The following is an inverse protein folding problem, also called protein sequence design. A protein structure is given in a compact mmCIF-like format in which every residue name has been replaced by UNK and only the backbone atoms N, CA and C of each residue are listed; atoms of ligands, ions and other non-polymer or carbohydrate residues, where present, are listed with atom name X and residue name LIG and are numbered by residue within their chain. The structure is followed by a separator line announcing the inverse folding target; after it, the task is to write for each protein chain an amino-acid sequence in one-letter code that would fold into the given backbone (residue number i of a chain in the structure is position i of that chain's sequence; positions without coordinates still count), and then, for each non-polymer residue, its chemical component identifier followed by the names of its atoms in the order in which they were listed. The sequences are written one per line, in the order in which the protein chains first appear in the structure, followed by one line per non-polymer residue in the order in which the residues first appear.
data_IF_880833170507
#
_entry.id   IF_880833170507
#
_cell.length_a   1.000
_cell.length_b   1.000
_cell.length_c   1.000
_cell.angle_alpha   90.00
_cell.angle_beta   90.00
_cell.angle_gamma   90.00
#
_symmetry.space_group_name_H-M   'P 1'
#
loop_
_entity.id
_entity.type
_entity.pdbx_description
1 polymer ?
#
# COMPACT_ATOMS: atom_id res chain seq x y z
N UNK A 1 3.17 8.09 9.24
CA UNK A 1 1.56 8.23 8.71
C UNK A 1 1.19 6.70 8.71
N UNK A 2 1.69 5.54 7.71
CA UNK A 2 1.95 4.37 8.36
C UNK A 2 2.35 3.72 9.70
N UNK A 3 2.89 3.98 10.33
CA UNK A 3 2.81 4.03 11.76
C UNK A 3 1.86 4.63 12.35
N UNK A 4 1.60 5.82 11.72
CA UNK A 4 0.35 7.01 12.37
C UNK A 4 -0.92 5.59 12.27
N UNK A 5 -1.39 5.05 11.66
CA UNK A 5 -2.51 4.27 11.20
C UNK A 5 -2.70 3.32 12.47
N UNK A 6 -1.50 2.31 12.31
CA UNK A 6 -0.98 1.07 13.15
C UNK A 6 -1.26 1.92 14.53
N UNK A 7 -0.23 3.25 15.01
CA UNK A 7 -0.22 3.90 16.24
C UNK A 7 -1.39 4.56 16.58
N UNK A 8 -2.48 5.29 15.39
CA UNK A 8 -4.03 5.38 16.16
C UNK A 8 -4.79 4.15 16.20
N UNK A 9 -4.31 2.85 15.57
CA UNK A 9 -5.70 1.80 15.89
C UNK A 9 -4.90 1.26 17.03
N UNK A 10 -3.78 1.13 17.72
CA UNK A 10 -3.05 0.71 18.38
C UNK A 10 -3.29 1.60 19.99
N UNK A 11 -3.66 2.70 19.93
CA UNK A 11 -3.46 4.01 20.40
C UNK A 11 -4.94 3.65 21.06
N UNK A 12 -6.11 4.05 19.73
CA UNK A 12 -7.76 3.48 19.62
C UNK A 12 -8.23 2.79 20.64
N UNK A 13 -7.23 1.64 20.32
CA UNK A 13 -7.91 0.27 21.00
C UNK A 13 -7.40 0.08 22.65
N UNK A 14 -5.96 0.50 22.84
CA UNK A 14 -5.58 0.83 23.95
C UNK A 14 -5.96 1.85 25.12
N UNK A 15 -6.61 3.12 24.08
CA UNK A 15 -7.91 3.91 24.91
C UNK A 15 -9.01 3.21 25.18
N UNK A 16 -9.72 2.77 24.28
CA UNK A 16 -10.82 2.04 24.76
C UNK A 16 -11.30 1.36 25.62
N UNK A 17 -9.46 0.04 26.05
CA UNK A 17 -9.23 -0.67 27.10
C UNK A 17 -9.29 -0.16 27.99
N UNK A 18 -8.69 1.12 28.05
CA UNK A 18 -8.33 1.87 29.67
C UNK A 18 -9.44 2.77 30.26
N UNK A 19 -10.53 2.78 29.21
CA UNK A 19 -11.51 3.61 29.97
C UNK A 19 -12.64 2.30 29.71
N UNK A 20 -12.80 1.61 29.44
CA UNK A 20 -13.29 0.07 29.99
C UNK A 20 -12.84 -0.51 30.94
N UNK A 21 -11.63 -0.74 31.57
CA UNK A 21 -10.96 -0.79 33.15
C UNK A 21 -11.49 -0.25 34.05
N UNK A 22 -11.59 1.09 34.10
CA UNK A 22 -12.29 1.79 34.97
C UNK A 22 -13.53 2.02 34.82
N UNK A 23 -14.34 1.96 34.45
CA UNK A 23 -15.86 1.36 33.72
C UNK A 23 -16.21 0.17 34.37
N UNK A 24 -17.68 -0.11 34.39
CA UNK A 24 -18.56 -1.06 35.20
C UNK A 24 -18.05 -2.43 34.64
N UNK A 25 -17.26 -2.69 33.01
CA UNK A 25 -16.98 -3.42 32.04
C UNK A 25 -15.79 -3.94 32.91
N UNK A 26 -15.18 -3.09 33.66
CA UNK A 26 -13.80 -3.40 34.17
C UNK A 26 -14.03 -3.69 35.94
N UNK A 27 -14.68 -3.33 36.45
CA UNK A 27 -15.32 -3.21 37.78
C UNK A 27 -15.96 -4.63 38.07
N UNK A 28 -16.67 -5.04 37.50
CA UNK A 28 -17.78 -6.02 37.44
C UNK A 28 -16.90 -7.12 36.79
N UNK A 29 -15.53 -7.58 36.39
CA UNK A 29 -15.09 -8.10 35.85
C UNK A 29 -15.58 -8.53 34.20
N UNK A 30 -16.23 -8.37 33.92
CA UNK A 30 -17.21 -8.66 32.71
C UNK A 30 -16.35 -9.14 31.37
N UNK A 31 -15.11 -9.99 31.41
CA UNK A 31 -14.02 -9.94 29.95
C UNK A 31 -14.77 -9.53 28.46
N UNK A 32 -15.98 -9.89 28.31
CA UNK A 32 -16.39 -10.19 26.90
C UNK A 32 -16.89 -8.43 26.56
N UNK A 33 -17.38 -7.41 26.82
CA UNK A 33 -17.85 -6.18 26.84
C UNK A 33 -16.42 -5.12 26.95
N UNK A 34 -15.40 -5.93 27.51
CA UNK A 34 -13.74 -5.08 28.40
C UNK A 34 -13.37 -5.81 26.76
N UNK A 35 -13.52 -7.01 26.43
CA UNK A 35 -12.53 -6.92 25.03
C UNK A 35 -13.53 -6.66 23.54
N UNK A 36 -14.50 -6.02 23.76
CA UNK A 36 -15.36 -5.50 22.95
C UNK A 36 -14.38 -4.64 21.77
N UNK A 37 -13.31 -4.00 21.83
CA UNK A 37 -13.25 -2.96 20.41
C UNK A 37 -11.69 -4.10 19.89
N UNK A 38 -11.56 -5.06 20.56
CA UNK A 38 -10.72 -6.65 20.07
C UNK A 38 -11.71 -7.23 19.25
N UNK A 39 -12.67 -7.66 19.41
CA UNK A 39 -13.79 -8.29 18.82
C UNK A 39 -14.17 -7.74 17.88
N UNK A 40 -14.55 -6.17 17.82
CA UNK A 40 -15.02 -5.64 16.43
C UNK A 40 -13.35 -5.85 15.33
N UNK A 41 -12.26 -5.30 15.88
CA UNK A 41 -11.03 -5.83 15.20
C UNK A 41 -11.32 -7.42 14.22
N UNK A 42 -11.34 -7.99 15.45
CA UNK A 42 -10.93 -9.46 15.24
C UNK A 42 -11.98 -10.36 14.09
N UNK A 43 -13.45 -9.46 13.74
CA UNK A 43 -13.92 -9.59 12.84
C UNK A 43 -13.92 -9.64 11.17
N UNK A 44 -12.77 -8.73 10.77
CA UNK A 44 -12.24 -8.68 9.68
C UNK A 44 -11.18 -10.15 9.58
N UNK A 45 -11.75 -10.89 8.96
CA UNK A 45 -11.28 -12.16 8.62
C UNK A 45 -10.58 -11.76 7.76
N UNK A 46 -10.50 -11.40 7.02
CA UNK A 46 -8.92 -11.14 5.85
C UNK A 46 -8.53 -10.04 5.66
N UNK A 47 -7.19 -9.83 6.08
CA UNK A 47 -6.27 -8.85 5.85
C UNK A 47 -5.95 -8.05 4.51
N UNK A 48 -5.96 -8.76 3.50
CA UNK A 48 -5.14 -8.71 2.34
C UNK A 48 -6.40 -8.28 1.29
N UNK A 49 -7.46 -8.70 1.53
CA UNK A 49 -8.67 -7.83 0.34
C UNK A 49 -9.15 -6.85 1.26
N UNK A 50 -9.17 -6.34 2.39
CA UNK A 50 -9.60 -5.13 3.57
C UNK A 50 -8.52 -3.93 2.86
N UNK A 51 -7.01 -4.32 2.76
CA UNK A 51 -5.59 -3.65 2.54
C UNK A 51 -6.27 -3.28 0.80
N UNK A 52 -6.89 -3.95 0.04
CA UNK A 52 -7.18 -3.88 -1.39
C UNK A 52 -8.15 -2.86 -1.42
N UNK A 53 -9.08 -3.41 -0.58
CA UNK A 53 -10.57 -2.03 -0.54
C UNK A 53 -9.80 -0.99 -0.30
N UNK A 54 -9.33 -1.01 1.12
CA UNK A 54 -8.64 0.49 1.41
C UNK A 54 -7.94 1.55 0.44
N UNK A 55 -6.66 0.62 -0.14
CA UNK A 55 -6.41 1.17 -1.40
C UNK A 55 -7.01 1.94 -2.85
N UNK A 56 -7.93 1.29 -2.83
CA UNK A 56 -8.92 1.57 -3.66
C UNK A 56 -9.58 2.59 -3.69
N UNK A 57 -10.53 2.49 -2.48
CA UNK A 57 -11.26 3.15 -2.20
C UNK A 57 -10.38 5.17 -1.52
N UNK A 58 -9.52 5.01 -1.06
CA UNK A 58 -8.31 5.60 -0.57
C UNK A 58 -8.09 6.80 -2.30
N UNK A 59 -7.47 5.93 -3.04
CA UNK A 59 -7.45 6.64 -4.76
C UNK A 59 -8.45 7.12 -4.97
N UNK A 60 -9.96 6.60 -5.37
CA UNK A 60 -10.73 6.83 -5.57
C UNK A 60 -11.61 8.45 -4.54
N UNK A 61 -11.19 8.42 -3.49
CA UNK A 61 -11.43 9.30 -2.85
C UNK A 61 -10.84 10.92 -3.18
N UNK A 62 -9.16 10.50 -2.55
CA UNK A 62 -8.15 11.11 -3.35
C UNK A 62 -8.23 11.87 -4.04
N UNK A 63 -8.66 10.96 -5.47
CA UNK A 63 -9.02 11.72 -7.08
C UNK A 63 -10.22 12.37 -7.16
N UNK A 64 -11.25 12.41 -6.24
CA UNK A 64 -12.15 13.58 -5.87
C UNK A 64 -11.69 15.03 -5.24
N UNK A 65 -11.23 14.23 -4.50
CA UNK A 65 -10.58 15.59 -3.32
C UNK A 65 -9.39 16.85 -4.25
N UNK A 66 -8.86 15.51 -5.02
CA UNK A 66 -7.28 16.34 -6.25
C UNK A 66 -8.61 17.38 -7.40
N UNK A 67 -9.78 16.46 -7.64
CA UNK A 67 -10.64 17.83 -8.37
C UNK A 67 -10.80 18.81 -7.56
N UNK A 68 -11.16 19.05 -6.58
CA UNK A 68 -11.70 19.93 -6.23
C UNK A 68 -11.00 20.81 -5.63
N UNK A 69 -10.03 20.32 -4.92
CA UNK A 69 -8.68 21.43 -4.51
C UNK A 69 -8.11 21.93 -6.16
N UNK A 70 -7.97 21.31 -7.19
CA UNK A 70 -7.84 21.51 -8.69
C UNK A 70 -8.66 22.62 -9.19
N UNK A 71 -10.11 22.56 -8.36
CA UNK A 71 -10.92 23.94 -9.14
C UNK A 71 -10.74 24.76 -8.12
N UNK A 72 -10.58 24.53 -7.01
CA UNK A 72 -10.82 25.91 -5.94
C UNK A 72 -8.93 26.85 -5.82
N UNK A 73 -8.12 25.52 -5.65
CA UNK A 73 -6.80 26.57 -5.68
C UNK A 73 -5.89 27.14 -6.96
N UNK A 74 -6.14 26.73 -8.36
CA UNK A 74 -5.85 26.69 -9.36
C UNK A 74 -6.56 27.93 -10.09
N UNK A 75 -6.50 29.21 -10.93
CA UNK A 75 -6.93 29.43 -11.52
C UNK A 75 -7.56 28.72 -13.22
N UNK A 76 -8.98 29.39 -13.79
CA UNK A 76 -9.08 28.65 -15.22
C UNK A 76 -7.99 28.37 -16.22
N UNK A 77 -6.86 29.15 -15.95
CA UNK A 77 -5.71 29.15 -16.98
C UNK A 77 -4.32 29.92 -16.40
N UNK A 78 -3.67 29.57 -16.50
CA UNK A 78 -2.23 29.69 -15.77
C UNK A 78 -1.39 29.68 -17.21
N UNK A 79 -0.01 30.01 -17.05
CA UNK A 79 1.55 30.00 -17.63
C UNK A 79 2.32 29.10 -17.35
N UNK A 80 2.93 27.85 -17.85
CA UNK A 80 4.24 26.96 -17.40
C UNK A 80 5.13 27.20 -18.08
N UNK A 81 6.45 27.40 -17.53
CA UNK A 81 7.94 27.25 -18.37
C UNK A 81 7.89 26.08 -19.37
N UNK A 82 8.04 26.10 -20.23
CA UNK A 82 8.16 24.97 -21.37
C UNK A 82 9.58 24.99 -22.25
N UNK A 83 10.50 25.12 -21.90
CA UNK A 83 11.92 25.31 -22.47
C UNK A 83 12.15 26.06 -23.93
N UNK A 84 11.90 27.52 -23.16
CA UNK A 84 12.02 29.17 -24.05
C UNK A 84 10.72 29.40 -23.92
N UNK A 85 9.29 29.08 -23.95
CA UNK A 85 7.99 29.85 -24.21
C UNK A 85 6.94 28.86 -22.71
N UNK A 86 6.48 29.95 -22.64
CA UNK A 86 5.31 30.10 -21.95
C UNK A 86 4.13 29.52 -22.22
N UNK A 87 3.90 28.11 -21.96
CA UNK A 87 2.80 27.08 -21.85
C UNK A 87 1.23 27.58 -21.15
N UNK A 88 0.45 27.78 -22.42
CA UNK A 88 -1.17 28.36 -21.50
C UNK A 88 -1.75 26.59 -20.89
N UNK A 89 -1.78 26.34 -19.78
CA UNK A 89 -2.04 24.94 -19.07
C UNK A 89 -3.63 25.69 -18.92
N UNK A 90 -4.77 24.73 -18.35
CA UNK A 90 -5.84 24.78 -17.76
C UNK A 90 -6.09 23.57 -16.62
N UNK A 91 -6.66 24.20 -15.54
CA UNK A 91 -6.46 23.62 -14.18
C UNK A 91 -7.27 22.23 -14.51
N UNK A 92 -7.90 21.77 -15.28
CA UNK A 92 -8.50 20.10 -15.75
C UNK A 92 -7.57 19.79 -15.99
N UNK A 93 -6.14 20.30 -16.95
CA UNK A 93 -5.08 19.59 -17.05
C UNK A 93 -4.02 19.43 -16.48
N UNK A 94 -3.84 19.84 -15.04
CA UNK A 94 -3.33 19.81 -14.45
C UNK A 94 -3.98 18.57 -13.60
N UNK A 95 -4.99 18.54 -13.27
CA UNK A 95 -6.06 17.44 -12.55
C UNK A 95 -5.55 16.13 -13.44
N UNK A 96 -5.53 16.15 -14.60
CA UNK A 96 -5.53 14.92 -15.01
C UNK A 96 -3.51 14.09 -15.32
N UNK A 97 -2.75 15.17 -14.87
CA UNK A 97 -1.84 15.00 -14.64
C UNK A 97 -1.17 14.25 -12.96
N UNK A 98 -2.12 15.03 -12.51
CA UNK A 98 -1.85 14.19 -10.84
C UNK A 98 -2.98 13.27 -10.62
N UNK A 99 -3.75 13.15 -11.70
CA UNK A 99 -4.65 11.82 -11.63
C UNK A 99 -3.73 10.53 -12.37
N UNK A 100 -3.34 10.62 -13.54
CA UNK A 100 -2.91 9.72 -13.92
C UNK A 100 -1.36 9.12 -13.37
N UNK A 101 -0.73 10.00 -12.41
CA UNK A 101 0.32 10.05 -11.61
C UNK A 101 -0.37 9.07 -10.06
N UNK A 102 -1.46 9.35 -9.51
CA UNK A 102 -2.70 8.25 -8.66
C UNK A 102 -2.87 7.21 -8.96
N UNK A 103 -3.41 7.13 -10.28
CA UNK A 103 -3.55 5.86 -11.03
C UNK A 103 -2.41 4.99 -11.45
N UNK A 104 -1.58 5.21 -12.01
CA UNK A 104 -0.25 4.61 -12.37
C UNK A 104 0.54 3.75 -10.97
N UNK A 105 0.49 4.89 -9.97
CA UNK A 105 1.09 4.16 -8.65
C UNK A 105 -0.02 3.34 -8.09
N UNK A 106 -1.27 2.98 -8.35
CA UNK A 106 -2.22 1.99 -8.09
C UNK A 106 -2.32 1.14 -8.93
N UNK A 107 -1.89 1.10 -10.12
CA UNK A 107 -1.68 -0.33 -11.23
C UNK A 107 -0.39 -0.64 -10.41
N UNK A 108 0.72 -0.30 -10.32
CA UNK A 108 2.17 -0.56 -9.99
C UNK A 108 1.68 -1.50 -8.87
N UNK A 109 1.00 -0.99 -7.77
CA UNK A 109 1.00 -1.73 -6.87
C UNK A 109 0.18 -3.51 -6.96
N UNK A 110 -1.06 -3.17 -7.73
CA UNK A 110 -1.80 -4.21 -7.81
C UNK A 110 -0.85 -5.20 -8.72
N UNK A 111 0.22 -4.81 -9.76
CA UNK A 111 0.78 -5.60 -10.30
C UNK A 111 1.71 -6.13 -9.83
N UNK A 112 2.76 -5.51 -8.73
CA UNK A 112 4.07 -5.85 -8.04
C UNK A 112 3.27 -7.00 -7.01
N UNK A 113 1.53 -6.85 -6.37
CA UNK A 113 1.07 -7.73 -5.32
C UNK A 113 0.38 -9.25 -6.26
N UNK A 114 0.61 -9.16 -7.75
CA UNK A 114 -0.07 -9.92 -8.10
C UNK A 114 1.37 -10.95 -8.91
N UNK A 115 2.26 -10.58 -8.77
CA UNK A 115 4.11 -11.09 -9.07
C UNK A 115 4.53 -11.78 -7.44
N UNK A 116 3.80 -11.23 -6.43
CA UNK A 116 4.87 -11.48 -5.09
C UNK A 116 4.11 -11.81 -4.16
N UNK A 117 2.50 -12.18 -4.27
CA UNK A 117 1.94 -12.97 -3.47
C UNK A 117 1.80 -14.24 -3.36
N UNK A 118 1.82 -15.02 -3.12
CA UNK A 118 1.97 -16.21 -2.90
C UNK A 118 0.11 -16.97 -3.38
N UNK A 119 -0.85 -16.17 -3.32
CA UNK A 119 -2.64 -16.53 -4.02
C UNK A 119 -2.59 -16.28 -5.32
N UNK A 120 -1.28 -15.79 -5.84
CA UNK A 120 -1.59 -15.99 -7.29
C UNK A 120 -0.23 -17.06 -8.12
N UNK A 121 -1.02 -17.37 -9.01
CA UNK A 121 -0.17 -18.25 -10.57
C UNK A 121 1.09 -18.11 -10.40
N UNK A 122 1.73 -16.59 -10.36
CA UNK A 122 3.39 -16.73 -10.29
C UNK A 122 4.15 -17.16 -9.55
N UNK A 123 3.71 -16.63 -8.27
CA UNK A 123 4.45 -17.48 -7.05
C UNK A 123 4.21 -19.19 -6.76
N UNK A 124 2.96 -19.25 -7.18
CA UNK A 124 2.23 -21.00 -7.19
C UNK A 124 3.91 -21.86 -7.89
N UNK A 125 3.85 -21.00 -9.18
CA UNK A 125 4.50 -21.63 -10.43
C UNK A 125 5.97 -21.94 -9.69
N UNK A 126 6.54 -20.34 -9.49
CA UNK A 126 8.03 -20.63 -8.32
C UNK A 126 8.05 -22.12 -7.52
N UNK A 127 7.04 -21.49 -6.59
CA UNK A 127 7.16 -22.67 -5.30
C UNK A 127 6.85 -24.08 -5.87
N UNK A 128 6.38 -24.63 -7.35
CA UNK A 128 6.47 -25.46 -7.76
C UNK A 128 7.55 -25.86 -8.37
N UNK A 129 8.49 -24.95 -8.64
CA UNK A 129 9.59 -25.66 -9.39
C UNK A 129 10.79 -25.68 -8.40
N UNK A 130 10.34 -25.49 -7.07
CA UNK A 130 11.02 -26.70 -6.25
C UNK A 130 10.95 -28.08 -6.32
N UNK A 131 9.95 -28.53 -6.76
CA UNK A 131 9.92 -29.96 -7.24
C UNK A 131 11.49 -30.44 -7.67
N UNK A 132 11.72 -29.79 -9.07
CA UNK A 132 12.66 -30.39 -9.66
C UNK A 132 14.12 -29.88 -9.25
N UNK A 133 14.81 -29.37 -7.87
CA UNK A 133 15.41 -28.62 -7.31
C UNK A 133 15.28 -27.12 -7.08
N UNK A 134 16.66 -26.62 -6.13
CA UNK A 134 16.92 -25.59 -5.89
C UNK A 134 17.59 -24.56 -7.58
N UNK A 135 18.22 -25.31 -8.68
CA UNK A 135 18.59 -24.16 -9.73
C UNK A 135 17.20 -24.32 -10.16
N UNK A 136 16.11 -25.21 -10.39
CA UNK A 136 15.12 -24.15 -11.14
C UNK A 136 14.23 -23.15 -10.46
N UNK A 137 14.24 -23.55 -9.30
CA UNK A 137 13.60 -22.34 -8.55
C UNK A 137 14.47 -21.18 -8.81
N UNK A 138 15.55 -20.92 -8.20
CA UNK A 138 16.36 -19.62 -8.87
C UNK A 138 15.92 -19.17 -10.17
N UNK A 139 16.02 -19.69 -11.54
CA UNK A 139 15.70 -19.48 -12.50
C UNK A 139 14.38 -18.85 -13.06
N UNK A 140 13.14 -19.95 -12.33
CA UNK A 140 11.67 -19.10 -12.37
C UNK A 140 11.95 -17.85 -11.55
N UNK A 141 12.26 -17.93 -10.52
CA UNK A 141 12.51 -16.47 -9.86
C UNK A 141 12.74 -15.50 -10.48
N UNK A 142 14.45 -15.51 -11.03
CA UNK A 142 14.90 -14.23 -11.96
C UNK A 142 13.95 -13.96 -13.10
N UNK A 143 12.93 -15.15 -13.85
CA UNK A 143 12.31 -15.19 -15.21
C UNK A 143 11.00 -14.19 -14.30
N UNK A 144 10.89 -14.73 -13.37
CA UNK A 144 9.59 -13.80 -13.04
C UNK A 144 9.81 -12.56 -12.57
N UNK A 145 10.96 -11.96 -11.71
CA UNK A 145 11.71 -10.71 -11.56
C UNK A 145 11.79 -9.78 -12.90
N UNK A 146 11.94 -10.23 -13.82
CA UNK A 146 12.10 -10.10 -15.30
C UNK A 146 11.08 -9.26 -16.12
N UNK A 147 10.09 -10.55 -16.01
CA UNK A 147 8.49 -10.44 -16.36
C UNK A 147 7.54 -9.16 -15.51
N UNK A 148 7.98 -8.90 -14.45
CA UNK A 148 6.74 -8.17 -13.55
C UNK A 148 7.55 -6.80 -14.34
N UNK A 149 8.48 -6.12 -14.23
CA UNK A 149 8.82 -4.91 -14.95
C UNK A 149 8.14 -4.53 -15.88
N UNK A 150 7.70 -5.34 -16.69
CA UNK A 150 6.65 -4.64 -18.28
C UNK A 150 5.26 -3.72 -17.94
N UNK A 151 5.23 -4.03 -17.02
CA UNK A 151 3.67 -3.04 -16.67
C UNK A 151 3.90 -1.93 -15.76
N UNK A 152 4.58 -2.56 -14.95
CA UNK A 152 5.35 -1.04 -14.43
C UNK A 152 5.71 -0.21 -15.36
N UNK A 153 6.45 -0.39 -16.06
CA UNK A 153 7.66 0.79 -17.30
C UNK A 153 6.53 0.91 -17.84
N UNK A 154 5.45 0.66 -18.90
CA UNK A 154 4.30 0.79 -19.87
C UNK A 154 3.50 1.69 -18.62
N UNK A 155 3.14 1.67 -17.56
CA UNK A 155 2.32 3.06 -16.27
C UNK A 155 3.36 3.99 -16.43
N UNK A 156 4.33 3.82 -16.19
CA UNK A 156 5.27 5.54 -16.09
C UNK A 156 5.71 5.60 -17.57
N UNK A 157 5.78 5.35 -18.17
CA UNK A 157 6.00 5.82 -20.14
C UNK A 157 4.32 6.46 -20.28
N UNK A 158 3.30 5.63 -19.83
CA UNK A 158 2.10 6.49 -19.70
C UNK A 158 1.88 7.77 -19.22
N UNK A 159 1.90 7.37 -17.97
CA UNK A 159 2.33 8.94 -16.53
C UNK A 159 3.05 10.05 -17.48
N UNK A 160 4.41 10.10 -17.86
CA UNK A 160 5.28 10.78 -18.51
C UNK A 160 4.80 11.47 -19.89
N UNK A 161 4.31 10.61 -20.65
CA UNK A 161 3.45 10.96 -21.73
C UNK A 161 2.44 11.95 -21.42
N UNK A 162 1.51 11.58 -20.85
CA UNK A 162 0.33 12.32 -20.57
C UNK A 162 0.68 13.58 -19.76
N UNK A 163 1.45 13.44 -18.54
CA UNK A 163 1.86 14.74 -17.98
C UNK A 163 2.55 15.94 -18.45
N UNK A 164 3.50 15.40 -19.48
CA UNK A 164 4.77 16.28 -20.21
C UNK A 164 3.85 17.11 -21.24
N UNK A 165 2.84 15.97 -22.16
CA UNK A 165 1.84 16.43 -22.73
C UNK A 165 0.96 17.52 -22.38
N UNK A 166 0.23 17.87 -21.01
CA UNK A 166 -0.62 18.43 -20.58
C UNK A 166 0.26 19.86 -19.80
N UNK A 167 1.22 19.84 -19.11
CA UNK A 167 2.37 21.17 -18.43
C UNK A 167 3.57 20.42 -18.07
N UNK A 168 3.85 19.98 -19.35
CA UNK A 168 5.43 19.71 -19.12
C UNK A 168 5.52 18.97 -18.15
N UNK A 169 7.58 19.74 -17.73
CA UNK A 169 7.95 19.28 -16.49
C UNK A 169 7.22 19.22 -15.49
N UNK A 170 6.00 20.60 -15.15
CA UNK A 170 5.61 20.65 -14.28
C UNK A 170 4.22 19.91 -13.73
N UNK A 171 3.53 19.00 -15.18
CA UNK A 171 3.45 17.86 -15.06
C UNK A 171 3.77 16.58 -14.81
N UNK A 172 5.06 16.77 -15.15
CA UNK A 172 5.73 15.42 -14.57
C UNK A 172 6.08 15.36 -13.07
N UNK A 173 6.63 16.50 -12.65
CA UNK A 173 6.72 16.65 -11.22
C UNK A 173 5.40 16.28 -10.30
N UNK A 174 4.59 16.95 -10.87
CA UNK A 174 3.30 16.93 -10.07
C UNK A 174 2.81 15.65 -9.81
N UNK A 175 2.52 14.97 -11.05
CA UNK A 175 2.16 13.33 -11.48
C UNK A 175 2.90 12.37 -10.61
N UNK A 176 4.45 12.60 -10.41
CA UNK A 176 5.57 12.06 -9.29
C UNK A 176 5.17 12.47 -8.02
N UNK A 177 4.84 13.26 -8.05
CA UNK A 177 4.13 13.71 -6.03
C UNK A 177 3.18 13.19 -5.75
N UNK A 178 2.28 13.11 -6.89
CA UNK A 178 0.80 12.22 -6.28
C UNK A 178 0.74 10.53 -6.40
N UNK A 179 2.05 10.23 -7.15
CA UNK A 179 2.29 8.46 -7.16
C UNK A 179 3.25 8.19 -5.97
N UNK A 180 3.55 9.32 -4.88
CA UNK A 180 3.76 9.08 -3.74
C UNK A 180 3.05 9.52 -2.43
N UNK A 181 1.52 10.17 -3.21
CA UNK A 181 0.46 10.99 -2.26
C UNK A 181 -0.22 9.53 -1.24
N UNK A 182 0.14 8.14 -1.68
CA UNK A 182 0.06 7.13 -0.84
C UNK A 182 0.91 6.26 -0.15
N UNK A 183 2.16 6.89 -0.12
CA UNK A 183 3.26 6.68 0.50
C UNK A 183 3.38 6.62 2.02
N UNK A 184 2.56 7.35 2.87
CA UNK A 184 1.72 7.17 4.10
C UNK A 184 1.00 5.85 4.28
N UNK A 185 0.50 5.11 3.72
CA UNK A 185 0.13 4.04 3.35
C UNK A 185 0.49 2.61 3.54
N UNK A 186 2.16 2.83 2.37
CA UNK A 186 2.50 2.29 1.40
C UNK A 186 4.01 2.15 2.84
N UNK A 187 4.03 2.65 3.72
CA UNK A 187 4.93 3.10 4.94
C UNK A 187 4.46 2.26 6.18
N UNK A 188 2.74 2.47 5.63
CA UNK A 188 2.61 1.39 7.42
C UNK A 188 2.90 -0.09 6.65
N UNK A 189 2.35 -0.43 5.91
CA UNK A 189 2.54 -1.81 5.74
C UNK A 189 3.87 -2.45 5.54
N UNK A 190 4.95 -1.37 4.68
CA UNK A 190 6.10 -1.88 4.53
C UNK A 190 6.41 -2.10 6.22
N UNK A 191 6.84 -1.20 7.05
CA UNK A 191 6.41 -1.34 8.42
C UNK A 191 5.83 -2.32 9.29
N UNK A 192 4.68 -2.61 8.79
CA UNK A 192 3.82 -3.67 9.34
C UNK A 192 4.96 -5.64 9.05
N UNK A 193 5.56 -5.57 8.30
CA UNK A 193 6.18 -6.81 7.83
C UNK A 193 7.32 -7.25 8.71
N UNK A 194 8.44 -6.42 9.17
CA UNK A 194 9.69 -6.62 10.16
C UNK A 194 8.83 -6.68 11.33
N UNK A 195 7.78 -6.15 11.99
CA UNK A 195 7.03 -6.15 13.06
C UNK A 195 6.46 -7.65 13.09
N UNK A 196 5.63 -8.10 12.07
CA UNK A 196 5.04 -9.55 11.94
C UNK A 196 6.05 -10.58 11.76
N UNK A 197 7.53 -10.82 11.32
CA UNK A 197 8.57 -11.44 11.30
C UNK A 197 8.61 -11.55 12.51
N UNK A 198 9.17 -10.53 13.18
CA UNK A 198 10.00 -10.44 14.83
C UNK A 198 8.64 -11.09 15.69
N UNK A 199 7.71 -10.85 15.48
CA UNK A 199 6.28 -12.04 16.70
C UNK A 199 6.13 -13.13 16.31
N UNK A 200 6.56 -13.54 14.96
CA UNK A 200 6.53 -14.71 14.57
C UNK A 200 7.93 -15.18 15.14
N UNK A 201 8.96 -14.70 15.51
CA UNK A 201 10.42 -15.55 15.71
C UNK A 201 10.17 -15.23 17.20
N UNK A 202 9.83 -14.46 18.12
CA UNK A 202 9.62 -14.06 19.39
C UNK A 202 8.52 -15.50 20.14
N UNK A 203 7.67 -15.46 18.96
CA UNK A 203 6.40 -16.98 19.52
C UNK A 203 7.33 -18.12 19.57
N UNK A 204 8.05 -18.51 18.27
CA UNK A 204 9.02 -19.39 18.26
C UNK A 204 10.06 -19.64 19.17
N UNK A 205 10.82 -18.58 19.71
CA UNK A 205 11.82 -18.50 21.04
C UNK A 205 11.10 -18.88 22.31
N UNK A 206 9.66 -18.19 22.13
CA UNK A 206 9.19 -18.64 24.09
C UNK A 206 8.67 -19.85 23.54
N UNK A 207 8.30 -20.80 22.89
CA UNK A 207 7.78 -22.22 23.00
C UNK A 207 6.63 -21.52 23.06
N UNK A 208 6.06 -20.57 21.77
CA UNK A 208 4.30 -20.25 22.43
C UNK A 208 3.57 -21.87 21.26
N UNK A 209 2.45 -21.74 21.63
CA UNK A 209 1.88 -22.81 20.73
C UNK A 209 1.86 -22.32 19.24
N UNK A 210 1.45 -23.94 18.32
CA UNK A 210 1.78 -24.00 17.17
C UNK A 210 0.40 -22.99 16.52
N UNK A 211 -0.71 -22.57 16.66
CA UNK A 211 -1.80 -21.72 16.22
C UNK A 211 -1.20 -20.28 16.03
N UNK A 212 -0.54 -19.78 17.28
CA UNK A 212 0.13 -18.59 17.01
C UNK A 212 1.17 -18.77 15.74
N UNK A 213 2.18 -19.48 16.12
CA UNK A 213 2.71 -19.69 15.13
C UNK A 213 2.36 -19.92 13.61
N UNK A 214 1.30 -20.52 13.21
CA UNK A 214 0.56 -20.10 11.86
C UNK A 214 -0.23 -19.06 12.34
N UNK A 215 -0.58 -18.03 13.17
CA UNK A 215 -1.15 -16.95 12.69
C UNK A 215 0.24 -15.85 12.75
N UNK A 216 1.13 -16.16 13.17
CA UNK A 216 2.84 -15.47 12.47
C UNK A 216 2.49 -15.24 11.53
N UNK A 217 2.94 -16.09 10.99
CA UNK A 217 3.28 -16.99 9.47
C UNK A 217 2.03 -16.27 8.20
N UNK A 218 0.85 -16.51 8.73
CA UNK A 218 0.47 -15.89 7.94
C UNK A 218 0.14 -14.55 7.58
N UNK A 219 0.55 -13.57 8.68
CA UNK A 219 0.50 -12.19 8.78
C UNK A 219 2.02 -11.73 8.01
N UNK A 220 3.27 -12.34 8.40
CA UNK A 220 4.70 -12.20 7.65
C UNK A 220 4.27 -12.54 6.19
N UNK A 221 3.49 -13.72 5.58
CA UNK A 221 3.31 -13.58 4.13
C UNK A 221 2.76 -12.60 3.73
N UNK A 222 2.19 -12.23 4.40
CA UNK A 222 0.99 -10.96 3.69
C UNK A 222 2.10 -10.18 3.35
N UNK A 223 3.00 -9.45 4.70
CA UNK A 223 3.70 -8.44 4.59
C UNK A 223 4.74 -8.68 3.84
N UNK A 224 5.32 -9.54 3.63
CA UNK A 224 6.64 -9.73 2.16
C UNK A 224 5.81 -9.94 1.08
N UNK A 225 4.53 -9.68 0.54
CA UNK A 225 4.01 -8.94 -0.58
C UNK A 225 3.77 -7.69 -0.47
N UNK A 226 3.73 -6.87 1.14
CA UNK A 226 3.60 -5.39 0.83
C UNK A 226 4.91 -4.87 1.10
N UNK A 227 6.14 -5.20 1.36
CA UNK A 227 7.30 -4.87 1.20
C UNK A 227 7.34 -4.62 -0.24
N UNK A 228 7.09 -5.46 -0.72
CA UNK A 228 7.66 -5.40 -2.64
C UNK A 228 6.49 -4.28 -2.66
N UNK A 229 5.88 -3.96 -2.62
CA UNK A 229 4.82 -3.00 -2.55
C UNK A 229 5.14 -1.76 -2.31
N UNK A 230 5.98 -1.57 -1.34
CA UNK A 230 6.82 -0.33 -0.47
C UNK A 230 7.70 0.12 -1.42
N UNK A 231 8.87 -1.04 -1.85
CA UNK A 231 9.90 -0.33 -2.19
C UNK A 231 9.88 -0.16 -3.69
N UNK A 232 8.94 -0.68 -4.48
CA UNK A 232 8.10 -0.36 -5.82
C UNK A 232 8.00 1.34 -6.13
N UNK A 233 7.05 1.69 -4.82
CA UNK A 233 6.58 3.12 -4.81
C UNK A 233 8.10 4.07 -3.92
N UNK A 234 8.91 3.44 -3.55
CA UNK A 234 9.82 4.49 -3.30
C UNK A 234 11.15 4.46 -3.95
N UNK A 235 11.38 3.40 -5.02
CA UNK A 235 12.32 3.15 -5.81
C UNK A 235 12.01 3.99 -7.30
N UNK A 236 11.00 4.25 -7.37
CA UNK A 236 10.42 4.73 -8.40
C UNK A 236 10.75 7.07 -8.31
N UNK A 237 11.02 7.13 -7.39
CA UNK A 237 12.10 8.61 -6.96
C UNK A 237 13.44 8.52 -6.72
#
# INVERSE_FOLDING_TARGET
MGSDLFRSYAESSCAALVVASISSFGINHELTPMLYPLIISSAVKEIEPALKRQLIISTILMTIGIGIVSWIALPSSFTIFNFGDQKAVKNWQLFLCVAVGLWAGLIIGFVTEYYTSNAYSPVQDVADSCRTGAATNVIFGLALGYKSCIIPIFAIAVSIFVSFSFAAMYGIAVAALEMLSTIATGLAIDAYGPISDNAGGIAEMAGMSHRIRERTDALDAASNTTVAIGKVSMALV
#
